data_IF_653423908413
#
_entry.id   IF_653423908413
#
_cell.length_a   1.000
_cell.length_b   1.000
_cell.length_c   1.000
_cell.angle_alpha   90.00
_cell.angle_beta   90.00
_cell.angle_gamma   90.00
#
_symmetry.space_group_name_H-M   'P 1'
#
loop_
_entity.id
_entity.type
_entity.pdbx_description
1 polymer ?
#
# COMPACT_ATOMS: atom_id res chain seq x y z
N UNK A 1 -12.46 -29.58 -9.17
CA UNK A 1 -11.79 -29.31 -8.30
C UNK A 1 -11.69 -27.65 -8.53
N UNK A 2 -12.34 -26.61 -7.62
CA UNK A 2 -11.63 -25.33 -8.26
C UNK A 2 -10.34 -25.02 -7.25
N UNK A 3 -9.10 -25.00 -7.72
CA UNK A 3 -8.03 -24.84 -7.28
C UNK A 3 -8.12 -23.49 -6.03
N UNK A 4 -7.50 -23.82 -5.31
CA UNK A 4 -7.06 -22.34 -4.33
C UNK A 4 -8.20 -21.33 -4.09
N UNK A 5 -9.50 -22.19 -4.06
CA UNK A 5 -10.89 -21.74 -3.23
C UNK A 5 -10.46 -21.42 -1.33
N UNK A 6 -10.79 -19.84 -1.50
CA UNK A 6 -11.03 -19.83 0.16
C UNK A 6 -12.49 -20.25 0.54
N UNK A 7 -12.28 -21.42 1.22
CA UNK A 7 -14.09 -21.87 1.68
C UNK A 7 -14.51 -20.93 2.66
N UNK A 8 -15.97 -21.12 2.82
CA UNK A 8 -16.30 -20.37 3.30
C UNK A 8 -16.40 -20.06 4.53
N UNK A 9 -15.60 -20.70 5.31
CA UNK A 9 -15.01 -21.04 6.61
C UNK A 9 -13.39 -20.17 6.92
N UNK A 10 -13.26 -19.40 5.55
CA UNK A 10 -11.79 -18.67 5.34
C UNK A 10 -10.58 -19.92 5.03
N UNK A 11 -10.84 -20.76 4.97
CA UNK A 11 -9.22 -21.46 4.97
C UNK A 11 -9.35 -22.02 3.46
N UNK A 12 -7.89 -21.74 2.80
CA UNK A 12 -7.68 -22.50 1.94
C UNK A 12 -6.50 -23.70 2.11
N UNK A 13 -6.95 -24.84 1.91
CA UNK A 13 -6.09 -26.28 2.21
C UNK A 13 -4.73 -26.04 1.76
N UNK A 14 -4.84 -25.72 0.57
CA UNK A 14 -3.67 -25.68 -0.41
C UNK A 14 -3.70 -24.51 -1.52
N UNK A 15 -2.75 -23.92 -1.01
CA UNK A 15 -2.89 -22.58 -1.81
C UNK A 15 -1.01 -22.70 -3.20
N UNK A 16 -1.74 -22.97 -4.14
CA UNK A 16 -0.71 -23.12 -5.21
C UNK A 16 -1.13 -22.70 -6.26
N UNK A 17 0.15 -21.13 -6.67
CA UNK A 17 -0.18 -20.53 -7.84
C UNK A 17 1.15 -20.69 -8.67
N UNK A 18 0.77 -20.66 -9.91
CA UNK A 18 1.78 -21.15 -10.99
C UNK A 18 1.46 -20.55 -11.75
N UNK A 19 1.99 -20.70 -13.29
CA UNK A 19 1.92 -19.16 -14.25
C UNK A 19 0.64 -18.93 -14.70
N UNK A 20 0.26 -18.17 -14.55
CA UNK A 20 -0.97 -17.35 -15.11
C UNK A 20 -2.21 -17.80 -13.84
N UNK A 21 -1.93 -17.96 -13.06
CA UNK A 21 -2.72 -18.19 -11.57
C UNK A 21 -2.78 -17.03 -10.91
N UNK A 22 -4.02 -16.18 -10.59
CA UNK A 22 -3.84 -15.10 -9.89
C UNK A 22 -4.76 -15.57 -8.41
N UNK A 23 -4.59 -15.03 -7.24
CA UNK A 23 -5.82 -15.43 -6.14
C UNK A 23 -5.41 -13.60 -6.12
N UNK A 24 -6.85 -13.05 -5.64
CA UNK A 24 -6.81 -11.91 -5.37
C UNK A 24 -7.10 -11.93 -3.99
N UNK A 25 -6.85 -11.23 -2.97
CA UNK A 25 -7.43 -11.10 -1.97
C UNK A 25 -7.83 -9.66 -1.19
N UNK A 26 -9.09 -9.17 -1.54
CA UNK A 26 -9.54 -7.80 -1.49
C UNK A 26 -9.94 -7.61 0.59
N UNK A 27 -9.47 -6.39 0.78
CA UNK A 27 -9.90 -5.78 2.29
C UNK A 27 -11.28 -6.17 2.73
N UNK A 28 -11.36 -7.13 3.87
CA UNK A 28 -12.86 -7.06 4.02
C UNK A 28 -13.13 -5.57 5.50
N UNK A 29 -14.38 -5.36 4.93
CA UNK A 29 -14.83 -3.72 5.68
C UNK A 29 -16.02 -4.80 6.28
N UNK A 30 -16.56 -4.20 7.74
CA UNK A 30 -17.21 -5.01 8.46
C UNK A 30 -18.27 -4.14 8.36
N UNK A 31 -18.24 -2.88 7.70
CA UNK A 31 -19.38 -1.83 7.78
C UNK A 31 -20.65 -1.84 7.56
N UNK A 32 -21.09 -3.13 7.16
CA UNK A 32 -22.45 -3.59 6.71
C UNK A 32 -22.94 -4.18 7.92
N UNK A 33 -23.87 -3.68 8.60
CA UNK A 33 -24.50 -4.53 10.05
C UNK A 33 -25.20 -5.77 9.79
N UNK A 34 -24.62 -6.63 10.47
CA UNK A 34 -25.21 -7.95 10.63
C UNK A 34 -23.92 -8.85 9.48
N UNK A 35 -23.11 -8.32 9.19
CA UNK A 35 -22.49 -9.37 8.72
C UNK A 35 -21.24 -10.04 10.08
N UNK A 36 -20.95 -11.09 10.00
CA UNK A 36 -20.27 -11.52 11.07
C UNK A 36 -18.90 -10.94 10.75
N UNK A 37 -17.96 -11.35 12.45
CA UNK A 37 -16.85 -11.21 12.38
C UNK A 37 -15.51 -11.16 10.91
N UNK A 38 -14.94 -10.73 10.30
CA UNK A 38 -13.47 -11.18 9.04
C UNK A 38 -13.65 -12.79 9.57
N UNK A 39 -13.69 -13.41 8.51
CA UNK A 39 -13.05 -14.67 8.46
C UNK A 39 -11.76 -14.14 8.07
N UNK A 40 -10.72 -14.61 8.51
CA UNK A 40 -9.81 -14.61 8.20
C UNK A 40 -9.32 -15.67 7.33
N UNK A 41 -8.65 -14.71 6.64
CA UNK A 41 -7.75 -16.17 5.60
C UNK A 41 -6.76 -17.04 5.94
N UNK A 42 -7.17 -18.48 6.33
CA UNK A 42 -6.01 -19.12 7.05
C UNK A 42 -5.89 -20.21 5.62
N UNK A 43 -4.23 -20.51 5.54
CA UNK A 43 -3.72 -20.96 4.85
C UNK A 43 -3.71 -22.83 5.78
N UNK A 44 -4.18 -23.39 5.43
CA UNK A 44 -4.23 -25.16 5.94
C UNK A 44 -3.20 -26.06 6.36
N UNK A 45 -2.90 -26.14 4.87
CA UNK A 45 -1.49 -27.16 4.96
C UNK A 45 -0.26 -26.57 4.09
N UNK A 46 -0.81 -26.40 3.34
CA UNK A 46 0.60 -25.60 2.17
C UNK A 46 0.09 -24.27 1.15
N UNK A 47 1.25 -23.68 1.04
CA UNK A 47 1.71 -22.16 0.13
C UNK A 47 2.45 -22.39 -0.46
N UNK A 48 2.58 -22.57 -2.19
CA UNK A 48 3.52 -22.74 -3.07
C UNK A 48 2.75 -21.28 -4.21
N UNK A 49 4.44 -20.54 -4.33
CA UNK A 49 3.89 -19.62 -5.17
C UNK A 49 5.27 -19.77 -6.23
N UNK A 50 4.95 -20.73 -7.38
CA UNK A 50 5.66 -20.69 -8.22
C UNK A 50 6.00 -19.76 -9.43
N UNK A 51 7.12 -19.83 -10.16
CA UNK A 51 7.30 -18.65 -11.45
C UNK A 51 5.81 -18.29 -11.93
N UNK A 52 5.73 -17.34 -11.91
CA UNK A 52 4.11 -16.30 -12.85
C UNK A 52 2.64 -16.64 -12.28
N UNK A 53 3.15 -16.91 -10.99
CA UNK A 53 1.97 -17.55 -10.21
C UNK A 53 1.93 -16.06 -9.44
N UNK A 54 0.72 -15.12 -8.97
CA UNK A 54 0.12 -14.14 -8.31
C UNK A 54 -0.44 -13.95 -7.36
N UNK A 55 -0.09 -13.64 -6.24
CA UNK A 55 -1.15 -13.22 -5.02
C UNK A 55 -1.39 -12.08 -4.84
N UNK A 56 -2.31 -11.32 -5.19
CA UNK A 56 -2.53 -9.89 -5.30
C UNK A 56 -3.47 -9.67 -3.71
N UNK A 57 -2.69 -8.37 -3.13
CA UNK A 57 -3.33 -7.82 -2.24
C UNK A 57 -3.99 -6.71 -2.35
N UNK A 58 -5.19 -5.88 -2.55
CA UNK A 58 -5.93 -4.93 -3.29
C UNK A 58 -6.26 -3.94 -1.67
N UNK A 59 -5.52 -3.38 -0.75
CA UNK A 59 -5.87 -2.31 -0.22
C UNK A 59 -6.56 -1.34 -0.34
N UNK A 60 -7.53 -0.88 0.61
CA UNK A 60 -8.42 -0.06 0.69
C UNK A 60 -8.04 1.21 1.92
N UNK A 61 -8.48 2.08 1.85
CA UNK A 61 -8.35 3.42 2.83
C UNK A 61 -8.40 2.54 4.51
N UNK A 62 -9.85 1.45 4.59
CA UNK A 62 -9.99 0.92 6.23
C UNK A 62 -8.89 0.18 6.77
N UNK A 63 -8.93 0.18 8.28
CA UNK A 63 -7.80 -0.71 8.50
C UNK A 63 -8.17 -2.34 7.55
N UNK A 64 -6.74 -2.61 7.23
CA UNK A 64 -6.70 -3.69 7.17
C UNK A 64 -7.09 -5.12 7.65
N UNK A 65 -8.58 -5.71 7.24
CA UNK A 65 -8.62 -7.12 8.31
C UNK A 65 -8.81 -8.29 7.71
N UNK A 66 -7.69 -8.46 6.39
CA UNK A 66 -7.86 -9.95 5.37
C UNK A 66 -6.13 -10.10 5.76
N UNK A 67 -5.42 -10.24 6.93
CA UNK A 67 -4.31 -11.47 7.41
C UNK A 67 -4.64 -12.32 7.14
N UNK A 68 -3.40 -12.92 6.15
CA UNK A 68 -3.23 -14.16 5.46
C UNK A 68 -2.62 -15.07 6.89
N UNK A 69 -3.31 -15.74 7.35
CA UNK A 69 -2.89 -16.42 8.59
C UNK A 69 -2.55 -17.71 7.91
N UNK A 70 -1.41 -18.72 9.10
CA UNK A 70 -0.93 -20.48 8.27
C UNK A 70 -1.45 -21.26 9.85
N UNK A 71 -1.74 -22.24 9.92
CA UNK A 71 -1.79 -22.96 10.42
C UNK A 71 -0.68 -23.82 11.11
N UNK A 72 -0.60 -24.18 11.85
CA UNK A 72 0.51 -24.24 12.66
C UNK A 72 1.79 -25.65 11.84
N UNK A 73 1.14 -26.31 11.07
CA UNK A 73 1.51 -27.44 10.29
C UNK A 73 1.68 -27.31 9.17
N UNK A 74 1.25 -25.54 8.65
CA UNK A 74 1.61 -25.31 7.14
C UNK A 74 2.95 -24.74 6.62
N UNK A 75 3.47 -25.20 5.38
CA UNK A 75 4.49 -24.96 4.98
C UNK A 75 4.41 -23.89 3.79
N UNK A 76 5.32 -22.76 3.97
CA UNK A 76 5.01 -21.56 2.54
C UNK A 76 6.46 -21.93 2.08
N UNK A 77 6.29 -22.07 0.69
CA UNK A 77 7.03 -22.29 -0.75
C UNK A 77 6.81 -21.41 -1.48
N UNK A 78 7.55 -20.15 -2.00
CA UNK A 78 8.03 -19.14 -1.76
C UNK A 78 9.33 -18.98 -3.10
N UNK A 79 9.03 -19.88 -4.59
CA UNK A 79 9.91 -20.29 -5.44
C UNK A 79 9.33 -19.38 -7.06
N UNK A 80 9.59 -17.95 -6.35
CA UNK A 80 9.97 -17.14 -7.42
C UNK A 80 8.96 -16.30 -7.89
N UNK A 81 7.07 -17.17 -7.15
CA UNK A 81 6.16 -16.22 -7.91
C UNK A 81 6.09 -14.51 -7.07
N UNK A 82 5.01 -13.66 -7.75
CA UNK A 82 4.36 -12.53 -7.04
C UNK A 82 3.57 -12.52 -5.93
N UNK A 83 4.28 -11.50 -5.14
CA UNK A 83 3.18 -10.11 -4.15
C UNK A 83 3.05 -9.65 -4.72
N UNK A 84 1.62 -8.89 -5.32
CA UNK A 84 1.15 -8.19 -5.98
C UNK A 84 0.72 -6.98 -5.13
N UNK A 85 1.44 -6.15 -4.58
CA UNK A 85 0.08 -5.23 -3.53
C UNK A 85 -0.11 -4.23 -4.73
N UNK A 86 -1.95 -3.93 -4.35
CA UNK A 86 -2.15 -3.02 -5.01
C UNK A 86 -3.54 -1.87 -4.34
N UNK A 87 -3.95 -0.70 -4.47
CA UNK A 87 -4.78 -0.14 -3.85
C UNK A 87 -6.15 -0.37 -4.70
N UNK A 88 -7.14 0.00 -3.89
CA UNK A 88 -8.90 -0.28 -4.35
C UNK A 88 -8.76 1.30 -5.10
N UNK A 89 -9.55 0.88 -6.41
CA UNK A 89 -10.27 2.40 -7.07
C UNK A 89 -11.04 3.03 -6.40
N UNK A 90 -10.25 3.80 -5.44
CA UNK A 90 -10.82 5.35 -4.70
C UNK A 90 -9.98 5.73 -3.95
N UNK A 91 -8.64 4.65 -3.31
CA UNK A 91 -7.60 4.93 -1.91
C UNK A 91 -7.04 6.17 -2.87
N UNK A 92 -6.69 6.96 -1.87
CA UNK A 92 -5.66 8.30 -1.90
C UNK A 92 -4.82 7.93 -1.53
N UNK A 93 -3.53 7.01 -2.40
CA UNK A 93 -2.50 6.19 -2.27
C UNK A 93 -1.64 7.10 -1.14
N UNK A 94 -1.82 8.67 -1.23
CA UNK A 94 -0.99 9.77 0.06
C UNK A 94 -1.85 9.48 0.50
N UNK A 95 -2.59 9.57 1.33
CA UNK A 95 -3.11 9.13 2.84
C UNK A 95 -2.69 8.42 3.34
N UNK A 96 -2.26 6.98 2.69
CA UNK A 96 -1.65 5.79 3.16
C UNK A 96 -0.28 5.61 3.25
N UNK A 97 0.70 6.81 3.53
CA UNK A 97 2.17 6.58 4.14
C UNK A 97 2.41 6.79 5.19
N UNK A 98 2.89 6.67 5.31
CA UNK A 98 3.75 5.81 6.99
C UNK A 98 2.61 4.42 8.13
N UNK A 99 1.62 4.32 6.95
CA UNK A 99 0.93 3.15 7.41
C UNK A 99 1.63 1.74 7.29
N UNK A 100 0.79 1.21 8.47
CA UNK A 100 1.53 -0.47 8.48
C UNK A 100 0.49 -1.17 8.27
N UNK A 101 0.32 -2.09 6.96
CA UNK A 101 -0.26 -3.24 6.67
C UNK A 101 0.48 -4.52 7.13
N UNK A 102 -0.84 -5.28 7.79
CA UNK A 102 -0.11 -6.39 8.77
C UNK A 102 -0.83 -7.62 7.34
N UNK A 103 0.03 -7.63 6.13
CA UNK A 103 -0.54 -9.21 5.42
C UNK A 103 -0.75 -10.37 5.56
N UNK A 104 0.49 -10.35 6.69
CA UNK A 104 0.71 -12.55 6.74
C UNK A 104 0.51 -12.37 8.48
N UNK A 105 0.18 -13.35 9.01
CA UNK A 105 0.72 -13.67 10.47
C UNK A 105 1.19 -15.78 10.27
N UNK A 106 2.30 -14.91 10.41
CA UNK A 106 3.38 -16.31 9.50
C UNK A 106 3.34 -17.32 10.68
N UNK A 107 3.26 -18.74 11.08
CA UNK A 107 3.90 -19.73 11.80
C UNK A 107 5.02 -19.80 12.02
N UNK A 108 5.78 -19.71 13.08
CA UNK A 108 7.14 -19.71 13.16
C UNK A 108 8.16 -21.21 12.35
N UNK A 109 7.17 -21.64 11.36
CA UNK A 109 7.86 -22.54 10.21
C UNK A 109 8.73 -21.49 9.15
N UNK A 110 9.99 -22.12 8.54
CA UNK A 110 10.97 -21.31 7.85
C UNK A 110 10.20 -21.56 6.53
N UNK A 111 9.88 -20.06 6.23
CA UNK A 111 9.37 -20.27 4.51
C UNK A 111 10.49 -20.32 3.71
N UNK A 112 10.34 -21.17 2.55
CA UNK A 112 11.51 -21.72 1.47
C UNK A 112 11.51 -20.51 0.23
N UNK A 113 12.75 -20.09 0.19
CA UNK A 113 12.41 -19.02 -1.10
C UNK A 113 11.89 -17.41 -0.59
N UNK A 114 11.77 -16.69 -1.73
CA UNK A 114 11.05 -15.16 -1.72
C UNK A 114 10.08 -14.78 -2.77
N UNK A 115 8.98 -14.38 -2.42
CA UNK A 115 8.29 -13.53 -3.06
C UNK A 115 8.91 -12.44 -3.93
N UNK A 116 8.40 -12.64 -5.55
CA UNK A 116 9.06 -11.20 -6.43
C UNK A 116 7.87 -9.95 -5.51
N UNK A 117 8.23 -9.36 -5.36
CA UNK A 117 7.24 -8.01 -4.97
C UNK A 117 6.71 -6.92 -6.40
N UNK A 118 5.67 -6.47 -6.49
CA UNK A 118 4.97 -5.81 -7.17
C UNK A 118 4.00 -5.26 -6.57
N UNK A 119 4.45 -3.63 -6.65
CA UNK A 119 4.00 -2.47 -6.27
C UNK A 119 3.15 -1.34 -6.88
N UNK A 120 2.37 -0.69 -6.54
CA UNK A 120 2.20 0.35 -7.55
C UNK A 120 3.10 0.90 -7.81
N UNK A 121 3.15 1.43 -9.09
CA UNK A 121 4.20 2.67 -9.97
C UNK A 121 4.20 4.22 -9.09
N UNK A 122 5.32 4.42 -8.70
CA UNK A 122 5.48 5.99 -8.25
C UNK A 122 5.63 5.59 -6.13
N UNK A 123 5.64 4.78 -5.70
CA UNK A 123 5.34 4.19 -4.59
C UNK A 123 6.41 3.73 -3.77
N UNK A 124 7.28 3.64 -2.66
CA UNK A 124 8.24 3.10 -2.13
C UNK A 124 7.58 2.49 -0.98
N UNK A 125 8.08 1.49 -0.94
CA UNK A 125 7.98 0.25 0.00
C UNK A 125 8.83 -0.32 1.03
N UNK A 126 8.67 -0.28 2.62
CA UNK A 126 9.36 -0.71 3.27
C UNK A 126 8.72 -2.40 3.71
N UNK A 127 8.99 -3.69 2.75
CA UNK A 127 8.82 -4.61 2.66
C UNK A 127 10.11 -5.77 3.51
N UNK A 128 10.99 -4.95 4.41
CA UNK A 128 11.99 -6.30 5.08
C UNK A 128 11.05 -6.86 6.05
N UNK A 129 10.36 -6.28 6.77
CA UNK A 129 9.60 -7.17 7.78
C UNK A 129 8.21 -8.06 7.07
N UNK A 130 8.34 -8.17 6.16
CA UNK A 130 7.23 -9.33 5.17
C UNK A 130 7.68 -10.58 5.61
N UNK A 131 8.93 -11.34 5.94
CA UNK A 131 8.99 -12.53 6.58
C UNK A 131 9.09 -12.49 7.81
N UNK A 132 9.29 -11.65 8.58
CA UNK A 132 9.83 -11.38 10.11
C UNK A 132 8.40 -11.33 11.11
N UNK A 133 7.49 -10.45 10.34
CA UNK A 133 6.33 -9.75 11.47
C UNK A 133 5.26 -9.85 10.26
N UNK A 134 5.48 -10.35 8.79
CA UNK A 134 4.30 -10.07 8.04
C UNK A 134 3.86 -8.76 7.72
N UNK A 135 4.49 -7.64 8.10
CA UNK A 135 4.40 -5.93 7.64
C UNK A 135 4.62 -5.39 6.38
N UNK A 136 4.00 -4.79 5.75
CA UNK A 136 4.94 -3.86 4.61
C UNK A 136 4.16 -2.18 5.29
N UNK A 137 4.73 -1.52 4.70
CA UNK A 137 4.82 -0.14 5.35
C UNK A 137 4.49 0.87 3.75
N UNK A 138 4.18 1.99 3.37
CA UNK A 138 3.89 2.49 2.40
C UNK A 138 4.90 3.77 2.74
N UNK A 139 6.56 3.94 2.48
CA UNK A 139 7.08 4.62 2.95
C UNK A 139 6.99 6.15 2.68
N UNK A 140 6.85 6.33 1.36
CA UNK A 140 6.89 7.48 0.26
C UNK A 140 5.96 7.11 -0.82
N UNK A 141 5.83 7.90 -1.35
CA UNK A 141 5.00 8.67 -3.04
C UNK A 141 5.70 9.24 -3.52
N UNK A 142 6.58 9.08 -4.92
CA UNK A 142 7.21 10.07 -5.77
C UNK A 142 6.09 10.51 -6.63
N UNK A 143 6.08 11.27 -6.70
CA UNK A 143 5.08 12.12 -7.28
C UNK A 143 5.85 12.34 -8.87
N UNK A 144 5.65 11.46 -9.92
CA UNK A 144 5.95 12.63 -10.93
C UNK A 144 5.79 14.21 -11.44
N UNK A 145 6.58 14.60 -11.19
CA UNK A 145 6.84 16.31 -11.24
C UNK A 145 7.17 16.92 -10.11
N UNK A 146 7.41 16.22 -8.36
CA UNK A 146 7.93 16.78 -7.64
C UNK A 146 9.16 16.55 -7.45
N UNK A 147 10.07 17.44 -7.80
CA UNK A 147 11.53 17.02 -8.36
C UNK A 147 12.30 18.24 -7.06
N UNK A 148 11.59 18.90 -6.15
CA UNK A 148 12.12 19.08 -4.65
C UNK A 148 11.65 18.05 -3.68
N UNK A 149 10.86 17.34 -3.97
CA UNK A 149 11.00 15.84 -2.81
C UNK A 149 9.31 16.68 -1.76
N UNK A 150 8.77 17.77 -1.56
CA UNK A 150 8.12 18.52 -0.72
C UNK A 150 6.73 18.08 -0.87
N UNK A 151 6.40 16.93 -1.46
CA UNK A 151 5.21 16.31 -1.72
C UNK A 151 4.24 17.41 -2.63
N UNK A 152 4.52 18.34 -3.29
CA UNK A 152 3.55 19.19 -4.18
C UNK A 152 4.50 19.33 -5.64
N UNK A 153 3.40 19.31 -6.39
CA UNK A 153 3.87 19.41 -7.79
C UNK A 153 3.88 21.25 -8.54
N UNK A 154 4.36 21.71 -7.89
CA UNK A 154 4.24 23.61 -7.87
C UNK A 154 5.35 24.24 -8.95
N UNK A 155 5.32 25.57 -8.65
CA UNK A 155 6.43 26.45 -9.31
C UNK A 155 7.38 25.90 -9.04
N UNK A 156 7.80 25.57 -7.58
CA UNK A 156 9.09 25.14 -7.06
C UNK A 156 9.63 24.62 -8.09
N UNK A 157 9.12 23.20 -7.94
CA UNK A 157 9.77 22.34 -9.51
C UNK A 157 9.75 22.87 -10.68
N UNK A 158 8.82 23.28 -10.79
CA UNK A 158 9.39 23.94 -12.37
C UNK A 158 10.44 25.26 -12.50
N UNK A 159 10.78 26.07 -10.85
CA UNK A 159 11.28 26.29 -11.06
C UNK A 159 13.22 25.86 -11.35
N UNK A 160 13.45 24.56 -10.48
CA UNK A 160 14.09 23.87 -10.64
C UNK A 160 14.63 23.41 -12.16
N UNK A 161 13.48 22.81 -13.21
CA UNK A 161 13.63 22.89 -13.97
C UNK A 161 14.32 23.32 -14.74
N UNK A 162 13.45 24.72 -14.92
CA UNK A 162 14.02 26.19 -15.72
C UNK A 162 15.18 26.38 -15.80
N UNK A 163 15.82 26.41 -13.87
CA UNK A 163 16.89 26.61 -13.78
C UNK A 163 18.27 25.63 -14.06
N UNK A 164 17.84 24.35 -14.34
CA UNK A 164 18.69 23.48 -15.14
C UNK A 164 18.36 22.89 -16.98
N UNK A 165 17.58 23.67 -17.74
CA UNK A 165 17.27 23.58 -18.68
C UNK A 165 18.53 23.56 -19.89
N UNK A 166 18.68 22.60 -20.55
CA UNK A 166 19.53 22.15 -21.69
C UNK A 166 20.81 21.25 -20.79
N UNK A 167 21.10 21.26 -19.73
CA UNK A 167 22.07 20.31 -18.72
C UNK A 167 21.83 18.98 -19.42
N UNK A 168 22.52 18.43 -18.82
CA UNK A 168 23.03 16.71 -19.67
C UNK A 168 24.09 16.44 -18.11
N UNK A 169 24.10 14.59 -18.34
CA UNK A 169 24.70 14.00 -17.05
C UNK A 169 23.98 14.69 -15.78
N UNK A 170 22.53 14.52 -15.68
CA UNK A 170 21.60 15.38 -14.50
C UNK A 170 20.83 14.12 -13.85
N UNK A 171 20.39 14.17 -12.69
CA UNK A 171 19.58 13.27 -12.13
C UNK A 171 18.35 13.27 -11.72
N UNK A 172 17.14 12.93 -11.67
CA UNK A 172 15.92 13.39 -11.04
C UNK A 172 16.07 14.68 -10.03
N UNK A 173 17.15 14.85 -9.27
CA UNK A 173 16.56 15.60 -8.06
C UNK A 173 17.17 17.05 -9.28
N UNK A 174 18.01 16.85 -9.71
CA UNK A 174 18.37 18.03 -10.92
C UNK A 174 17.01 18.10 -11.84
N UNK A 175 16.03 17.35 -11.87
CA UNK A 175 14.62 17.85 -13.05
C UNK A 175 14.44 16.76 -14.28
N UNK A 176 15.50 15.96 -13.84
CA UNK A 176 15.33 14.50 -15.58
C UNK A 176 14.19 13.86 -14.64
N UNK A 177 13.12 14.23 -15.23
CA UNK A 177 11.74 13.70 -15.01
C UNK A 177 11.67 12.38 -15.96
N UNK A 178 12.14 12.62 -17.19
CA UNK A 178 12.22 11.16 -17.98
C UNK A 178 13.03 10.21 -18.16
N UNK A 179 14.17 10.16 -17.22
CA UNK A 179 15.36 9.77 -16.89
C UNK A 179 16.24 9.34 -17.74
N UNK A 180 16.46 10.00 -18.78
CA UNK A 180 17.01 10.16 -20.14
C UNK A 180 18.55 10.93 -19.43
N UNK A 181 19.31 11.56 -18.75
CA UNK A 181 20.51 12.54 -18.60
C UNK A 181 20.19 13.88 -19.16
N UNK A 182 19.30 14.36 -19.65
CA UNK A 182 19.09 15.76 -20.33
C UNK A 182 17.88 16.40 -19.28
N UNK A 183 17.41 17.73 -19.70
CA UNK A 183 16.45 18.45 -18.93
C UNK A 183 16.23 19.30 -20.31
N UNK A 184 14.71 18.76 -20.50
CA UNK A 184 14.34 19.55 -21.95
C UNK A 184 12.70 19.47 -21.84
N UNK A 185 12.63 19.85 -22.91
CA UNK A 185 10.49 20.22 -23.07
C UNK A 185 10.16 18.84 -22.46
N UNK A 186 10.48 17.66 -22.78
CA UNK A 186 10.11 16.37 -22.80
C UNK A 186 9.38 16.69 -20.86
N UNK A 187 10.43 17.01 -20.18
CA UNK A 187 10.56 17.00 -18.78
C UNK A 187 9.67 17.90 -18.06
N UNK A 188 9.43 19.21 -19.23
CA UNK A 188 8.45 20.44 -18.48
C UNK A 188 7.00 19.35 -18.87
N UNK A 189 6.58 18.41 -19.94
CA UNK A 189 5.43 18.12 -20.54
C UNK A 189 5.47 16.73 -19.24
N UNK A 190 6.01 16.76 -18.69
CA UNK A 190 5.52 15.56 -17.53
C UNK A 190 5.16 16.61 -16.12
N UNK A 191 6.15 17.50 -15.92
CA UNK A 191 5.60 18.50 -14.95
C UNK A 191 4.09 19.26 -15.01
N UNK A 192 4.06 19.37 -15.91
CA UNK A 192 2.57 20.38 -16.29
C UNK A 192 1.73 18.86 -16.31
N UNK A 193 1.67 17.33 -16.49
CA UNK A 193 0.63 16.84 -16.49
C UNK A 193 0.49 16.58 -14.97
N UNK A 194 1.28 17.02 -13.73
CA UNK A 194 1.18 16.40 -12.89
C UNK A 194 1.21 18.12 -12.02
N UNK A 195 0.79 18.92 -12.50
CA UNK A 195 1.02 20.46 -12.09
C UNK A 195 -0.60 20.85 -10.79
N UNK A 196 -0.42 20.91 -9.50
CA UNK A 196 -1.22 21.08 -8.89
C UNK A 196 -1.29 20.00 -8.03
N UNK A 197 -1.06 18.21 -8.45
CA UNK A 197 -0.86 17.34 -7.64
C UNK A 197 -0.04 17.55 -6.24
N UNK A 198 -0.56 16.92 -4.94
CA UNK A 198 -0.41 17.08 -3.87
C UNK A 198 0.01 16.05 -2.76
N UNK A 199 1.01 15.96 -2.17
CA UNK A 199 0.57 14.68 -0.93
C UNK A 199 -0.29 15.34 -0.03
N UNK A 200 -1.47 15.46 -0.15
CA UNK A 200 -2.69 15.60 1.09
C UNK A 200 -1.94 15.04 2.04
N UNK A 201 -2.05 15.57 3.07
CA UNK A 201 -1.37 14.93 5.07
C UNK A 201 -3.43 14.90 4.93
N UNK A 202 -3.06 13.89 5.82
CA UNK A 202 -4.70 13.64 6.55
C UNK A 202 -4.78 15.23 7.37
N UNK A 203 -5.83 15.27 7.59
CA UNK A 203 -6.17 16.00 9.03
C UNK A 203 -6.19 15.50 9.94
N UNK A 204 -4.96 15.35 10.83
CA UNK A 204 -4.72 14.48 11.88
C UNK A 204 -5.95 14.47 12.64
N UNK A 205 -6.08 12.78 12.78
CA UNK A 205 -7.50 12.89 13.83
C UNK A 205 -7.33 13.57 14.90
N UNK A 206 -6.33 13.88 15.38
CA UNK A 206 -6.38 14.75 16.69
C UNK A 206 -7.00 16.04 16.83
N UNK A 207 -6.54 16.68 15.74
CA UNK A 207 -7.25 18.08 15.25
C UNK A 207 -8.84 17.83 15.23
N UNK A 208 -9.44 17.04 14.87
CA UNK A 208 -11.02 16.78 15.21
C UNK A 208 -10.95 15.87 16.71
N UNK A 209 -10.53 15.63 17.10
CA UNK A 209 -10.69 14.75 18.69
C UNK A 209 -10.59 16.35 19.43
N UNK A 210 -9.89 17.29 19.54
CA UNK A 210 -9.44 18.47 20.25
C UNK A 210 -10.67 18.94 20.05
N UNK A 211 -11.21 19.39 18.49
CA UNK A 211 -12.42 19.90 18.99
C UNK A 211 -13.88 19.60 19.84
N UNK A 212 -13.77 17.69 19.25
CA UNK A 212 -15.03 16.95 19.86
C UNK A 212 -14.91 17.55 21.14
N UNK A 213 -13.56 16.92 22.04
CA UNK A 213 -13.57 16.96 23.36
C UNK A 213 -14.02 18.33 24.26
N UNK A 214 -13.72 19.59 22.96
CA UNK A 214 -14.11 21.03 23.96
C UNK A 214 -15.50 20.97 23.28
N UNK A 215 -16.40 20.70 22.53
CA UNK A 215 -17.62 21.07 22.21
C UNK A 215 -18.24 20.04 23.25
N UNK A 216 -18.28 18.82 23.79
CA UNK A 216 -18.73 18.07 24.62
C UNK A 216 -18.31 18.57 26.32
N UNK A 217 -16.96 19.25 26.61
CA UNK A 217 -16.46 20.07 27.55
C UNK A 217 -17.44 21.03 27.91
N UNK A 218 -18.09 21.62 26.81
CA UNK A 218 -18.63 22.79 27.04
C UNK A 218 -20.35 22.58 27.41
N UNK A 219 -20.42 21.34 26.70
CA UNK A 219 -22.20 20.75 26.93
C UNK A 219 -22.36 20.25 28.45
N UNK A 220 -21.06 19.92 28.82
CA UNK A 220 -21.37 19.73 30.32
C UNK A 220 -21.53 20.46 31.35
N UNK A 221 -20.94 21.41 31.17
CA UNK A 221 -20.61 23.00 32.25
C UNK A 221 -22.27 23.30 31.99
N UNK A 222 -22.74 23.19 30.74
CA UNK A 222 -24.20 24.12 30.84
C UNK A 222 -25.44 23.43 31.78
N UNK A 223 -25.55 21.92 32.06
CA UNK A 223 -26.12 21.42 32.58
C UNK A 223 -26.04 20.89 34.22
N UNK A 224 -25.01 21.37 34.68
CA UNK A 224 -24.08 21.63 36.34
C UNK A 224 -24.26 22.60 37.11
N UNK A 225 -25.55 23.90 36.17
CA UNK A 225 -25.84 24.92 36.54
C UNK A 225 -27.32 25.31 36.60
N UNK A 226 -27.75 24.37 36.72
CA UNK A 226 -29.62 24.31 36.41
C UNK A 226 -29.79 23.77 37.96
#
# INVERSE_FOLDING_TARGET
LVKNVIEANGIVQDLDLGEGDVLVVRNFNPEVVGVPDPIPVEVGRSMKLRPGGVLKLVLDADPWNSQIAFASSADARLDGGSLDLAFDDGVAMQSQIGRVFQLFDWNSTMHGGAFAFQVPAGTIWDLSQIYASGEATLTTIQIPGDVDGDGTVDLSDFSILKTNFGLEGVILTDGDLTGDFRIDLEDFSLLKQHFGEAAVPEPSVLALAVLGAALVGCAHRRLAAA
#
